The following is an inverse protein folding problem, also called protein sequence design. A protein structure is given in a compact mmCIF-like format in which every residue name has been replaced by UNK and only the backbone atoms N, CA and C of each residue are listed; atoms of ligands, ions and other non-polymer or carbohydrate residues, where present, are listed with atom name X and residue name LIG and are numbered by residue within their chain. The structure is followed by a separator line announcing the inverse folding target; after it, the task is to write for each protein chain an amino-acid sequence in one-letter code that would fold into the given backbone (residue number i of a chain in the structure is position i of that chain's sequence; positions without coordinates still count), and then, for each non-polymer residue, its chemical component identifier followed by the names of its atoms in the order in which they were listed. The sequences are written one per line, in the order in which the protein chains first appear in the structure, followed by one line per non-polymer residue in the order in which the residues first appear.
data_IF_815323138650
#
_entry.id   IF_815323138650
#
_cell.length_a   1.000
_cell.length_b   1.000
_cell.length_c   1.000
_cell.angle_alpha   90.00
_cell.angle_beta   90.00
_cell.angle_gamma   90.00
#
_symmetry.space_group_name_H-M   'P 1'
#
loop_
_entity.id
_entity.type
_entity.pdbx_description
1 polymer ?
#
# COMPACT_ATOMS: atom_id res chain seq x y z
N UNK A 1 -13.27 2.96 -20.24
CA UNK A 1 -13.65 3.77 -19.32
C UNK A 1 -14.98 4.04 -19.24
N UNK A 2 -15.67 4.74 -18.22
CA UNK A 2 -16.69 5.47 -18.50
C UNK A 2 -16.70 6.82 -18.72
N UNK A 3 -17.75 7.47 -19.65
CA UNK A 3 -18.16 9.02 -20.28
C UNK A 3 -17.72 9.78 -19.25
N UNK A 4 -17.94 9.74 -17.62
CA UNK A 4 -18.17 11.02 -17.34
C UNK A 4 -16.41 11.05 -15.90
N UNK A 5 -15.78 9.62 -16.45
CA UNK A 5 -14.59 9.31 -15.28
C UNK A 5 -13.37 10.22 -16.04
N UNK A 6 -12.61 10.20 -15.13
CA UNK A 6 -11.02 10.97 -15.15
C UNK A 6 -10.05 9.96 -14.71
N UNK A 7 -9.00 9.98 -15.48
CA UNK A 7 -7.64 9.22 -14.85
C UNK A 7 -6.73 9.75 -14.75
N UNK A 8 -5.55 9.72 -14.54
CA UNK A 8 -4.11 10.19 -13.81
C UNK A 8 -4.30 10.91 -12.59
N UNK A 9 -3.32 11.92 -12.22
CA UNK A 9 -2.73 12.51 -11.08
C UNK A 9 -2.78 11.36 -9.66
N UNK A 10 -1.63 10.61 -10.56
CA UNK A 10 -1.25 9.31 -9.55
C UNK A 10 0.39 9.34 -9.26
N UNK A 11 0.13 10.81 -8.55
CA UNK A 11 1.37 11.09 -7.27
C UNK A 11 1.52 10.12 -6.16
N UNK A 12 2.82 9.54 -5.37
CA UNK A 12 2.56 9.20 -4.24
C UNK A 12 2.38 10.05 -2.67
N UNK A 13 1.23 10.17 -2.14
CA UNK A 13 0.98 11.19 -1.02
C UNK A 13 1.29 10.31 -0.29
N UNK A 14 1.57 10.64 1.34
CA UNK A 14 1.34 10.17 2.60
C UNK A 14 0.47 10.96 3.29
N UNK A 15 0.37 10.95 4.53
CA UNK A 15 -0.68 11.43 5.76
C UNK A 15 0.47 12.19 6.70
N UNK A 16 0.17 13.15 7.05
CA UNK A 16 1.12 14.16 8.22
C UNK A 16 0.58 13.77 9.23
N UNK A 17 1.26 14.28 10.63
CA UNK A 17 0.17 13.68 12.37
C UNK A 17 -1.14 14.35 12.21
N UNK A 18 -1.53 15.20 11.65
CA UNK A 18 -2.74 15.54 11.49
C UNK A 18 -3.91 14.97 10.52
N UNK A 19 -3.35 13.82 10.22
CA UNK A 19 -3.97 13.07 9.02
C UNK A 19 -4.01 13.86 7.38
N UNK A 20 -3.60 14.94 7.53
CA UNK A 20 -3.98 15.69 6.18
C UNK A 20 -2.87 15.10 4.97
N UNK A 21 -3.27 14.99 3.75
CA UNK A 21 -2.72 14.83 2.83
C UNK A 21 -1.30 15.89 2.67
N UNK A 22 -0.14 14.66 2.29
CA UNK A 22 1.20 15.43 2.08
C UNK A 22 2.31 14.55 0.54
N UNK A 23 2.75 15.73 0.02
CA UNK A 23 3.90 14.58 -1.02
C UNK A 23 5.04 14.38 -0.03
N UNK A 24 5.43 13.13 -0.45
CA UNK A 24 6.47 12.52 0.29
C UNK A 24 7.41 13.37 0.15
N UNK A 25 8.04 14.18 -1.04
CA UNK A 25 8.81 15.24 -0.98
C UNK A 25 8.94 16.00 0.41
N UNK A 26 7.80 16.67 0.34
CA UNK A 26 7.66 17.42 1.67
C UNK A 26 8.30 16.90 3.18
N UNK A 27 8.00 15.46 3.11
CA UNK A 27 7.85 14.63 4.39
C UNK A 27 9.26 14.06 4.73
N UNK A 28 9.86 13.91 3.67
CA UNK A 28 10.91 13.11 3.54
C UNK A 28 12.32 13.70 2.65
N UNK A 29 11.99 14.91 2.76
CA UNK A 29 13.03 15.95 2.07
C UNK A 29 13.28 15.46 0.03
N UNK A 30 13.74 16.09 -0.13
CA UNK A 30 13.47 16.39 -1.76
C UNK A 30 14.35 15.15 -2.32
N UNK A 31 15.72 14.59 -2.05
CA UNK A 31 16.60 13.65 -1.95
C UNK A 31 16.10 12.20 -1.91
N UNK A 32 15.22 11.74 -0.70
CA UNK A 32 14.63 10.55 -0.56
C UNK A 32 13.22 10.69 -1.46
N UNK A 33 12.54 11.69 -1.50
CA UNK A 33 11.17 11.82 -1.83
C UNK A 33 11.38 11.64 -3.16
N UNK A 34 12.68 12.17 -4.30
CA UNK A 34 12.56 11.52 -5.66
C UNK A 34 13.40 10.56 -5.78
N UNK A 35 13.61 9.89 -5.03
CA UNK A 35 13.99 8.79 -5.01
C UNK A 35 13.51 7.36 -5.21
N UNK A 36 12.14 8.17 -4.19
CA UNK A 36 10.52 7.41 -4.45
C UNK A 36 9.86 7.85 -5.53
N UNK A 37 9.57 8.92 -5.76
CA UNK A 37 8.68 9.08 -6.80
C UNK A 37 9.55 8.73 -8.14
N UNK A 38 10.75 8.79 -8.38
CA UNK A 38 11.21 8.35 -9.91
C UNK A 38 10.92 6.92 -9.92
N UNK A 39 11.40 5.56 -8.57
CA UNK A 39 10.82 4.70 -8.15
C UNK A 39 9.11 4.30 -8.87
N UNK A 40 8.22 5.28 -8.33
CA UNK A 40 7.29 4.99 -9.06
C UNK A 40 7.06 5.17 -10.21
N UNK A 41 7.32 6.38 -10.96
CA UNK A 41 7.16 7.14 -12.02
C UNK A 41 7.80 5.85 -12.90
N UNK A 42 8.87 5.54 -13.02
CA UNK A 42 9.63 4.08 -14.01
C UNK A 42 8.41 2.93 -14.01
N UNK A 43 8.18 2.63 -12.42
CA UNK A 43 7.21 1.81 -12.51
C UNK A 43 5.78 1.99 -13.92
N UNK A 44 4.98 3.22 -13.13
CA UNK A 44 3.91 3.55 -13.77
C UNK A 44 4.44 3.84 -15.44
N UNK A 45 5.08 4.11 -15.85
CA UNK A 45 5.77 3.91 -17.33
C UNK A 45 6.03 2.67 -18.03
N UNK A 46 7.02 1.77 -16.95
CA UNK A 46 6.87 0.59 -17.66
C UNK A 46 5.65 -0.38 -17.40
N UNK A 47 4.85 0.15 -16.62
CA UNK A 47 3.66 -1.00 -17.01
C UNK A 47 2.58 -0.07 -17.81
N UNK A 48 2.82 0.79 -18.91
CA UNK A 48 2.33 1.51 -19.79
C UNK A 48 2.62 1.05 -21.45
N UNK A 49 4.42 1.23 -20.93
CA UNK A 49 5.25 0.19 -22.00
C UNK A 49 4.69 -1.37 -22.38
N UNK A 50 4.38 -1.88 -21.18
CA UNK A 50 3.86 -3.39 -21.49
C UNK A 50 2.75 -3.38 -22.06
N UNK A 51 1.75 -2.77 -22.00
CA UNK A 51 0.32 -2.47 -22.39
C UNK A 51 0.30 -1.81 -23.30
N UNK A 52 1.11 -1.30 -24.31
CA UNK A 52 1.51 -0.38 -25.81
C UNK A 52 1.00 0.95 -25.31
N UNK A 53 1.01 1.18 -24.24
CA UNK A 53 0.71 3.06 -23.68
C UNK A 53 1.37 3.59 -23.74
N UNK A 54 1.55 5.20 -24.19
CA UNK A 54 2.83 5.82 -23.99
C UNK A 54 3.26 6.55 -22.38
N UNK A 55 4.11 5.76 -22.10
CA UNK A 55 4.74 5.95 -21.08
C UNK A 55 5.24 7.57 -20.61
N UNK A 56 5.54 8.45 -21.66
CA UNK A 56 5.12 10.16 -21.45
C UNK A 56 4.45 10.35 -20.18
N UNK A 57 3.07 10.42 -21.22
CA UNK A 57 1.90 10.78 -20.09
C UNK A 57 1.66 9.64 -19.13
N UNK A 58 2.28 8.89 -18.63
CA UNK A 58 1.95 7.67 -17.71
C UNK A 58 3.01 8.96 -16.51
N UNK A 59 4.40 8.83 -17.33
CA UNK A 59 5.12 9.80 -16.14
C UNK A 59 4.55 10.85 -15.67
N UNK A 60 3.88 11.53 -16.42
CA UNK A 60 2.97 13.02 -16.27
C UNK A 60 1.87 13.55 -15.46
N UNK A 61 1.73 11.59 -15.16
CA UNK A 61 0.58 11.64 -14.63
C UNK A 61 0.74 11.64 -12.60
N UNK A 62 2.20 11.47 -12.77
CA UNK A 62 2.42 11.30 -11.43
C UNK A 62 3.58 12.94 -10.74
N UNK A 63 4.23 13.25 -11.94
CA UNK A 63 4.95 14.36 -11.31
C UNK A 63 4.38 15.46 -12.72
N UNK A 64 4.58 16.66 -11.70
CA UNK A 64 4.07 17.73 -12.13
C UNK A 64 5.01 19.04 -13.00
N UNK A 65 6.20 18.27 -13.05
CA UNK A 65 7.12 19.10 -13.69
C UNK A 65 7.42 18.13 -15.26
N UNK A 66 6.89 17.65 -15.45
CA UNK A 66 6.73 16.74 -17.15
C UNK A 66 5.83 17.43 -17.66
N UNK A 67 6.42 18.20 -18.73
CA UNK A 67 5.58 18.67 -20.24
C UNK A 67 5.54 17.19 -20.95
N UNK A 68 4.42 17.35 -21.62
CA UNK A 68 4.15 15.90 -22.60
C UNK A 68 3.75 16.65 -23.79
N UNK A 69 4.30 16.49 -25.03
CA UNK A 69 3.74 17.09 -26.26
C UNK A 69 3.92 15.77 -27.08
N UNK A 70 2.52 15.69 -27.93
CA UNK A 70 2.49 14.93 -28.91
C UNK A 70 3.16 15.76 -30.30
N UNK A 71 3.91 14.37 -30.95
CA UNK A 71 4.58 14.85 -32.12
C UNK A 71 4.38 14.00 -33.42
N UNK A 72 4.34 14.33 -34.63
CA UNK A 72 4.05 13.75 -35.76
C UNK A 72 5.59 12.98 -35.95
N UNK A 73 5.67 12.57 -35.96
CA UNK A 73 7.18 11.02 -36.18
C UNK A 73 6.86 10.43 -37.49
N UNK A 74 7.34 10.92 -38.98
CA UNK A 74 6.97 10.20 -39.83
C UNK A 74 5.76 9.33 -40.35
N UNK A 75 4.52 10.25 -39.84
CA UNK A 75 3.26 9.76 -40.20
C UNK A 75 2.46 9.09 -38.79
N UNK A 76 3.55 8.84 -37.58
CA UNK A 76 3.05 8.31 -36.25
C UNK A 76 2.91 8.99 -35.03
N UNK A 77 2.04 8.83 -34.79
CA UNK A 77 1.86 10.02 -33.36
C UNK A 77 2.62 9.62 -32.41
N UNK A 78 3.67 10.10 -31.62
CA UNK A 78 4.42 9.91 -30.87
C UNK A 78 4.37 10.80 -29.74
N UNK A 79 4.46 10.28 -28.51
CA UNK A 79 4.12 10.94 -27.17
C UNK A 79 5.70 11.37 -26.19
N UNK A 80 6.34 12.39 -26.63
CA UNK A 80 7.90 12.45 -25.85
C UNK A 80 7.50 14.19 -24.93
N UNK A 81 8.41 13.95 -23.72
CA UNK A 81 8.69 14.55 -23.35
C UNK A 81 9.27 15.80 -23.79
N UNK A 82 8.31 17.39 -23.12
CA UNK A 82 8.71 18.49 -24.33
C UNK A 82 10.46 18.78 -24.37
N UNK A 83 11.09 18.36 -23.15
CA UNK A 83 12.59 18.57 -23.64
C UNK A 83 13.97 17.53 -24.28
N UNK A 84 12.58 16.81 -24.66
CA UNK A 84 13.51 15.44 -25.58
C UNK A 84 12.61 15.62 -26.96
N UNK A 85 11.80 16.56 -27.45
CA UNK A 85 11.62 16.84 -28.86
C UNK A 85 12.99 17.70 -29.50
N UNK A 86 12.80 17.35 -30.95
CA UNK A 86 14.21 17.91 -31.66
C UNK A 86 13.03 19.10 -32.17
N UNK A 87 13.91 20.01 -32.79
CA UNK A 87 13.74 21.42 -33.22
C UNK A 87 12.54 21.24 -34.67
N UNK A 88 13.05 20.32 -35.47
CA UNK A 88 11.88 19.95 -36.75
C UNK A 88 10.77 19.03 -36.26
N UNK A 89 10.54 18.92 -35.08
CA UNK A 89 9.26 17.43 -35.04
C UNK A 89 8.05 18.35 -34.91
N UNK A 90 7.08 18.28 -35.77
CA UNK A 90 5.92 19.35 -35.71
C UNK A 90 5.19 18.38 -34.16
N UNK A 91 4.38 19.43 -33.80
CA UNK A 91 3.93 19.27 -32.67
C UNK A 91 2.40 19.65 -32.61
N UNK A 92 1.84 18.42 -32.49
CA UNK A 92 0.53 18.34 -32.48
C UNK A 92 -0.45 19.06 -31.84
N UNK A 93 -0.16 18.75 -30.45
CA UNK A 93 -0.80 18.82 -29.13
C UNK A 93 0.29 19.02 -27.90
N UNK A 94 -0.02 19.61 -26.75
CA UNK A 94 0.38 19.38 -25.33
C UNK A 94 -0.71 18.71 -24.49
N UNK A 95 -0.16 17.98 -23.95
CA UNK A 95 -1.21 16.75 -23.29
C UNK A 95 -1.21 16.85 -21.71
N UNK A 96 0.38 17.41 -21.42
CA UNK A 96 0.60 18.25 -19.92
C UNK A 96 1.82 19.30 -19.76
N UNK A 97 0.97 20.30 -19.04
CA UNK A 97 1.72 21.19 -19.11
C UNK A 97 2.24 21.08 -17.15
N UNK A 98 3.80 21.78 -17.13
CA UNK A 98 4.29 21.62 -16.01
C UNK A 98 3.28 23.06 -15.04
N UNK A 99 3.71 22.13 -13.79
CA UNK A 99 3.14 22.94 -13.02
C UNK A 99 1.33 22.16 -12.36
N UNK A 100 1.19 21.47 -13.49
CA UNK A 100 -0.02 20.55 -13.16
C UNK A 100 0.31 19.20 -12.90
N UNK A 101 -0.43 18.16 -12.31
CA UNK A 101 -0.03 16.50 -12.72
C UNK A 101 -1.04 16.69 -13.99
N UNK A 102 -1.60 15.46 -14.90
CA UNK A 102 -1.71 15.13 -16.21
C UNK A 102 -2.76 14.99 -15.52
N UNK A 103 -4.60 14.93 -15.89
CA UNK A 103 -5.48 13.79 -15.90
C UNK A 103 -5.98 14.36 -16.93
N UNK A 104 -6.44 13.30 -17.15
CA UNK A 104 -7.30 12.91 -19.00
C UNK A 104 -9.03 12.48 -18.73
N UNK A 105 -9.78 13.05 -19.77
CA UNK A 105 -11.35 12.79 -19.14
C UNK A 105 -10.98 11.32 -20.46
N UNK A 106 -11.95 10.68 -20.20
CA UNK A 106 -12.19 9.75 -20.59
C UNK A 106 -11.82 9.69 -22.35
N UNK A 107 -12.14 11.00 -23.02
CA UNK A 107 -12.19 10.98 -24.16
C UNK A 107 -10.79 11.15 -24.88
N UNK A 108 -10.44 11.96 -23.84
CA UNK A 108 -8.82 12.09 -23.81
C UNK A 108 -7.69 10.77 -23.87
N UNK A 109 -7.96 9.89 -22.51
CA UNK A 109 -7.52 9.13 -22.63
C UNK A 109 -7.89 8.09 -24.02
N UNK A 110 -8.86 7.83 -24.66
CA UNK A 110 -8.57 7.38 -25.56
C UNK A 110 -8.03 7.50 -26.79
N UNK A 111 -7.82 9.05 -26.85
CA UNK A 111 -7.30 10.04 -28.11
C UNK A 111 -5.71 9.58 -28.20
N UNK A 112 -5.13 9.59 -26.92
CA UNK A 112 -3.80 9.42 -26.64
C UNK A 112 -3.78 7.74 -26.63
N UNK A 113 -4.61 7.09 -26.59
CA UNK A 113 -4.54 6.06 -26.27
C UNK A 113 -3.59 5.20 -24.71
N UNK A 114 -4.48 6.17 -23.90
CA UNK A 114 -4.17 5.18 -22.31
C UNK A 114 -5.11 4.43 -21.98
N UNK A 115 -6.16 4.54 -22.89
CA UNK A 115 -7.54 3.70 -22.84
C UNK A 115 -7.93 3.46 -24.01
N UNK A 116 -8.52 2.11 -23.81
CA UNK A 116 -9.03 1.67 -25.51
C UNK A 116 -9.83 2.07 -25.82
N UNK A 117 -11.24 2.07 -24.65
CA UNK A 117 -12.89 2.30 -25.31
C UNK A 117 -13.49 3.13 -23.91
N UNK A 118 -14.59 4.16 -24.12
CA UNK A 118 -15.98 4.51 -23.21
C UNK A 118 -16.89 3.06 -23.53
N UNK A 119 -17.31 3.06 -22.65
CA UNK A 119 -18.23 2.53 -22.40
C UNK A 119 -19.35 3.04 -21.60
N UNK A 120 -21.25 3.16 -21.99
CA UNK A 120 -21.97 3.77 -21.35
C UNK A 120 -22.11 3.21 -20.20
N UNK A 121 -22.37 1.93 -20.34
CA UNK A 121 -22.92 1.09 -19.25
C UNK A 121 -21.99 -0.42 -19.07
N UNK A 122 -22.01 -1.41 -18.25
CA UNK A 122 -21.51 -2.56 -17.91
C UNK A 122 -21.72 -3.45 -19.07
N UNK A 123 -23.50 -3.33 -19.49
CA UNK A 123 -23.65 -4.74 -20.74
C UNK A 123 -22.63 -4.67 -21.79
N UNK A 124 -22.42 -3.29 -22.34
CA UNK A 124 -21.97 -2.73 -23.17
C UNK A 124 -20.50 -3.13 -23.21
N UNK A 125 -19.76 -2.74 -22.01
CA UNK A 125 -18.27 -3.25 -21.78
C UNK A 125 -18.78 -5.28 -21.73
N UNK A 126 -19.13 -5.58 -21.38
CA UNK A 126 -19.24 -6.97 -21.34
C UNK A 126 -19.49 -7.48 -22.91
N UNK A 127 -20.35 -7.09 -23.68
CA UNK A 127 -20.57 -7.52 -25.05
C UNK A 127 -19.25 -7.15 -25.89
N UNK A 128 -18.72 -6.45 -25.92
CA UNK A 128 -17.65 -5.76 -26.22
C UNK A 128 -16.05 -7.14 -26.11
N UNK A 129 -16.22 -7.77 -25.03
CA UNK A 129 -15.54 -8.46 -24.32
C UNK A 129 -16.17 -10.15 -24.44
N UNK A 130 -17.00 -10.47 -25.05
CA UNK A 130 -17.46 -11.31 -25.20
C UNK A 130 -18.28 -11.81 -24.44
N UNK A 131 -18.50 -11.40 -22.73
CA UNK A 131 -18.61 -11.86 -21.78
C UNK A 131 -19.99 -11.49 -20.89
N UNK A 132 -20.59 -11.67 -21.66
CA UNK A 132 -22.11 -11.60 -21.52
C UNK A 132 -22.67 -12.40 -20.77
N UNK A 133 -22.19 -13.51 -20.62
CA UNK A 133 -22.17 -14.83 -19.47
C UNK A 133 -21.93 -14.51 -18.27
N UNK A 134 -20.82 -13.89 -18.14
CA UNK A 134 -19.41 -14.06 -17.11
C UNK A 134 -20.08 -13.73 -15.68
N UNK A 135 -20.37 -14.60 -14.96
CA UNK A 135 -20.37 -14.68 -13.30
C UNK A 135 -19.80 -13.36 -12.82
N UNK A 136 -20.18 -12.49 -11.90
CA UNK A 136 -19.63 -11.77 -11.18
C UNK A 136 -18.94 -12.19 -9.87
N UNK A 137 -17.51 -12.13 -9.54
CA UNK A 137 -16.84 -13.04 -8.58
C UNK A 137 -16.53 -11.53 -7.89
N UNK A 138 -17.21 -11.26 -6.62
CA UNK A 138 -16.83 -9.77 -5.99
C UNK A 138 -15.19 -10.85 -5.09
N UNK A 139 -14.10 -9.89 -5.60
CA UNK A 139 -13.01 -10.17 -4.62
C UNK A 139 -12.67 -9.86 -3.32
N UNK A 140 -13.08 -10.48 -2.45
CA UNK A 140 -13.67 -10.55 -1.19
C UNK A 140 -12.00 -10.45 -0.21
N UNK A 141 -10.52 -10.51 -0.99
CA UNK A 141 -9.64 -10.82 -0.17
C UNK A 141 -8.76 -9.59 0.82
N UNK A 142 -9.25 -8.36 -0.12
CA UNK A 142 -9.25 -6.98 1.11
C UNK A 142 -9.62 -6.87 2.18
N UNK A 143 -11.50 -6.92 2.28
CA UNK A 143 -12.31 -7.01 3.26
C UNK A 143 -11.90 -8.20 4.31
N UNK A 144 -11.66 -9.68 3.45
CA UNK A 144 -11.07 -10.52 4.46
C UNK A 144 -9.52 -10.10 5.60
N UNK A 145 -8.58 -9.75 5.02
CA UNK A 145 -7.36 -9.25 4.55
C UNK A 145 -7.51 -8.05 6.04
N UNK A 146 -8.41 -7.22 6.25
CA UNK A 146 -8.97 -5.96 6.91
C UNK A 146 -9.52 -6.49 7.99
N UNK A 147 -10.31 -7.47 8.25
CA UNK A 147 -10.78 -8.33 9.21
C UNK A 147 -10.21 -8.96 10.28
N UNK A 148 -9.16 -9.74 9.32
CA UNK A 148 -8.20 -10.65 9.82
C UNK A 148 -7.11 -9.59 10.63
N UNK A 149 -6.52 -8.37 10.24
CA UNK A 149 -5.62 -7.49 11.14
C UNK A 149 -6.65 -7.12 12.05
N UNK A 150 -7.33 -6.30 11.66
CA UNK A 150 -8.35 -5.60 13.06
C UNK A 150 -8.67 -7.07 14.34
N UNK A 151 -8.66 -8.53 13.70
CA UNK A 151 -8.44 -9.40 14.38
C UNK A 151 -7.23 -9.71 15.39
N UNK A 152 -6.14 -9.22 14.84
CA UNK A 152 -4.97 -9.49 15.36
C UNK A 152 -4.52 -8.71 16.49
N UNK A 153 -5.18 -7.14 15.56
CA UNK A 153 -4.62 -5.86 17.09
C UNK A 153 -5.37 -6.00 17.66
N UNK A 154 -6.52 -6.09 17.83
CA UNK A 154 -7.77 -6.69 19.40
C UNK A 154 -7.17 -7.78 19.92
N UNK A 155 -6.65 -8.50 19.27
CA UNK A 155 -5.93 -10.00 20.33
C UNK A 155 -4.67 -9.03 21.04
N UNK A 156 -3.55 -8.38 20.27
CA UNK A 156 -2.67 -8.25 20.96
C UNK A 156 -2.99 -7.29 21.85
N UNK A 157 -4.02 -6.00 21.49
CA UNK A 157 -4.19 -5.26 22.89
C UNK A 157 -4.54 -5.98 24.21
N UNK A 158 -5.53 -6.90 23.76
CA UNK A 158 -5.67 -7.94 25.20
C UNK A 158 -4.82 -8.19 25.65
N UNK A 159 -3.41 -9.19 25.31
CA UNK A 159 -2.66 -9.44 25.58
C UNK A 159 -1.75 -8.50 26.03
N UNK A 160 -1.53 -7.27 25.55
CA UNK A 160 -0.68 -6.14 26.31
C UNK A 160 -1.74 -5.58 27.38
N UNK A 161 -3.12 -6.04 27.74
CA UNK A 161 -3.57 -5.41 28.97
C UNK A 161 -3.38 -6.55 30.21
N UNK A 162 -3.58 -8.04 29.26
CA UNK A 162 -3.08 -9.06 30.41
C UNK A 162 -1.86 -9.22 30.93
N UNK A 163 -0.87 -8.71 30.14
CA UNK A 163 0.57 -8.80 30.37
C UNK A 163 0.98 -8.12 31.56
N UNK A 164 0.27 -6.35 31.14
CA UNK A 164 0.73 -5.27 32.37
C UNK A 164 -0.18 -5.69 33.63
N UNK A 165 -1.40 -6.27 33.51
CA UNK A 165 -2.05 -6.80 34.74
C UNK A 165 -1.30 -7.89 35.17
N UNK A 166 -0.58 -9.04 34.58
CA UNK A 166 0.41 -10.07 35.20
C UNK A 166 1.51 -9.42 35.40
N UNK A 167 2.00 -8.46 35.64
CA UNK A 167 3.42 -8.09 35.92
C UNK A 167 2.97 -7.14 37.62
N UNK A 168 1.83 -6.11 37.32
CA UNK A 168 1.08 -5.91 38.11
C UNK A 168 1.19 -6.26 39.59
N UNK A 169 0.13 -8.12 39.30
CA UNK A 169 -0.20 -8.75 40.35
C UNK A 169 1.39 -9.05 41.02
N UNK A 170 2.04 -9.73 40.43
CA UNK A 170 3.34 -10.18 40.54
C UNK A 170 4.38 -9.29 41.51
N UNK A 171 4.27 -8.06 41.00
CA UNK A 171 4.70 -7.05 42.32
C UNK A 171 3.93 -7.05 42.90
N UNK A 172 2.55 -6.68 43.21
CA UNK A 172 1.76 -7.13 44.81
C UNK A 172 1.47 -7.94 45.32
N UNK A 173 1.87 -8.98 44.80
CA UNK A 173 1.56 -10.45 45.62
C UNK A 173 3.13 -11.25 46.85
N UNK A 174 2.59 -11.08 47.56
CA UNK A 174 3.17 -12.03 48.77
C UNK A 174 3.27 -13.15 48.53
N UNK A 175 1.89 -13.63 48.02
CA UNK A 175 1.57 -15.63 47.96
C UNK A 175 2.20 -16.07 46.48
N UNK A 176 2.66 -16.77 46.85
CA UNK A 176 3.48 -18.36 45.95
C UNK A 176 2.65 -18.51 44.90
N UNK A 177 1.48 -18.98 45.62
CA UNK A 177 -0.22 -19.32 44.49
C UNK A 177 -0.10 -19.09 43.53
N UNK A 178 -0.52 -17.13 43.81
CA UNK A 178 -0.53 -16.10 42.88
C UNK A 178 0.31 -15.72 41.94
N UNK A 179 1.54 -15.96 42.58
CA UNK A 179 2.91 -15.66 41.70
C UNK A 179 2.60 -16.65 40.39
N UNK A 180 2.71 -17.82 40.52
CA UNK A 180 2.89 -18.81 40.01
C UNK A 180 1.74 -18.73 38.80
N UNK A 181 0.06 -18.49 39.36
CA UNK A 181 -1.00 -18.18 38.21
C UNK A 181 -0.91 -16.96 37.21
N UNK A 182 -0.27 -16.24 37.58
CA UNK A 182 -0.05 -14.76 37.14
C UNK A 182 1.42 -14.96 35.95
N UNK A 183 2.15 -15.64 36.26
CA UNK A 183 3.50 -16.60 35.12
C UNK A 183 2.82 -17.50 34.55
N UNK A 184 2.20 -18.25 34.57
CA UNK A 184 1.71 -19.45 34.24
C UNK A 184 0.52 -18.65 33.28
N UNK A 185 -0.45 -17.41 33.80
CA UNK A 185 -0.88 -16.77 32.44
C UNK A 185 -0.25 -16.25 30.87
N UNK A 186 0.37 -15.43 31.72
CA UNK A 186 1.73 -14.53 30.67
C UNK A 186 2.88 -15.54 29.50
N UNK A 187 3.26 -16.69 30.22
CA UNK A 187 3.54 -17.77 30.02
C UNK A 187 2.32 -18.44 28.33
N UNK A 188 1.33 -18.48 28.55
CA UNK A 188 0.19 -18.78 27.66
C UNK A 188 -0.21 -17.58 26.90
N UNK A 189 -0.25 -16.46 27.06
CA UNK A 189 0.07 -15.16 26.72
C UNK A 189 1.20 -15.32 25.59
N UNK A 190 2.10 -15.21 25.66
CA UNK A 190 3.28 -15.27 25.20
C UNK A 190 3.43 -16.05 24.23
N UNK A 191 2.80 -17.40 24.66
CA UNK A 191 2.99 -18.65 23.44
C UNK A 191 1.80 -18.57 22.11
N UNK A 192 0.46 -17.85 22.97
CA UNK A 192 -0.26 -17.19 21.66
C UNK A 192 0.45 -15.98 20.86
N UNK A 193 1.16 -15.37 21.55
CA UNK A 193 1.70 -14.35 20.11
C UNK A 193 2.81 -14.53 19.15
N UNK A 194 3.62 -16.01 19.73
CA UNK A 194 4.38 -16.52 18.83
C UNK A 194 3.66 -17.35 17.85
N UNK A 195 2.76 -17.94 18.17
CA UNK A 195 1.67 -18.23 17.73
C UNK A 195 1.48 -17.68 16.32
N UNK A 196 0.74 -16.28 16.27
CA UNK A 196 0.42 -15.64 15.79
C UNK A 196 1.28 -14.90 14.75
N UNK A 197 2.85 -15.17 15.46
CA UNK A 197 3.67 -14.64 14.36
C UNK A 197 4.16 -15.94 13.50
N UNK A 198 4.07 -16.98 14.04
CA UNK A 198 4.58 -18.19 12.92
C UNK A 198 3.42 -18.04 12.14
N UNK A 199 1.69 -18.08 12.29
CA UNK A 199 1.13 -18.06 11.41
C UNK A 199 0.67 -17.08 10.52
N UNK A 200 1.49 -15.66 10.73
CA UNK A 200 1.32 -14.82 9.97
C UNK A 200 2.37 -13.88 9.47
N UNK A 201 3.43 -13.88 10.23
CA UNK A 201 4.72 -13.76 9.52
C UNK A 201 4.97 -12.21 9.94
N UNK A 202 5.00 -10.97 9.06
CA UNK A 202 5.44 -10.21 9.58
C UNK A 202 4.61 -9.28 9.78
N UNK A 203 3.41 -9.51 9.33
CA UNK A 203 1.68 -9.00 9.46
C UNK A 203 2.08 -8.87 11.25
N UNK A 204 2.19 -9.67 12.02
CA UNK A 204 2.43 -8.99 13.88
C UNK A 204 3.69 -8.55 13.69
N UNK A 205 3.59 -7.18 14.05
CA UNK A 205 4.58 -6.22 14.93
C UNK A 205 5.14 -6.14 15.95
N UNK A 206 5.41 -7.99 15.92
CA UNK A 206 6.11 -8.23 17.42
C UNK A 206 7.68 -8.86 17.06
N UNK A 207 8.74 -8.40 17.48
CA UNK A 207 9.81 -9.31 18.01
C UNK A 207 9.65 -10.75 17.65
N UNK A 208 9.80 -11.85 17.28
CA UNK A 208 9.64 -13.34 17.81
C UNK A 208 10.41 -13.76 18.93
N UNK A 209 12.30 -12.71 19.03
CA UNK A 209 13.12 -13.12 19.90
C UNK A 209 12.57 -12.31 21.21
N UNK A 210 12.31 -11.27 20.90
CA UNK A 210 12.28 -10.66 22.12
C UNK A 210 10.78 -11.34 22.70
N UNK A 211 10.01 -11.86 22.11
CA UNK A 211 8.85 -12.71 22.92
C UNK A 211 9.53 -14.34 23.63
N UNK A 212 10.23 -14.65 23.03
CA UNK A 212 11.22 -16.24 23.18
C UNK A 212 11.88 -15.86 24.37
N UNK A 213 12.48 -14.65 24.61
CA UNK A 213 13.44 -14.60 25.80
C UNK A 213 11.99 -14.16 26.81
N UNK A 214 11.39 -13.41 26.74
CA UNK A 214 10.42 -12.92 27.60
C UNK A 214 9.88 -14.23 28.04
N UNK A 215 9.36 -15.06 27.36
CA UNK A 215 8.18 -17.11 27.75
C UNK A 215 9.76 -17.93 28.39
N UNK A 216 10.84 -17.24 28.25
CA UNK A 216 11.95 -18.37 28.66
C UNK A 216 12.39 -17.58 30.19
N UNK A 217 12.09 -16.03 30.13
CA UNK A 217 12.65 -15.65 31.59
C UNK A 217 11.60 -16.00 32.16
N UNK A 218 10.43 -15.98 32.22
CA UNK A 218 8.97 -16.57 33.13
C UNK A 218 8.49 -17.82 33.33
N UNK A 219 9.43 -19.04 32.37
CA UNK A 219 9.23 -20.14 32.74
C UNK A 219 10.22 -20.26 33.90
N UNK A 220 11.32 -19.83 33.45
CA UNK A 220 12.82 -19.88 34.58
C UNK A 220 12.52 -19.57 36.08
N UNK A 221 11.70 -18.34 35.63
CA UNK A 221 10.97 -17.74 37.37
C UNK A 221 9.82 -18.91 37.51
N UNK A 222 9.03 -19.29 37.17
CA UNK A 222 7.90 -20.41 37.37
C UNK A 222 8.51 -21.89 37.88
N UNK A 223 9.85 -21.69 37.38
CA UNK A 223 10.13 -23.43 37.85
C UNK A 223 11.50 -23.26 39.24
N UNK A 224 11.87 -22.04 39.25
CA UNK A 224 12.70 -21.83 40.29
C UNK A 224 11.74 -21.41 41.61
N UNK A 225 10.07 -20.89 41.37
CA UNK A 225 9.31 -20.79 42.36
C UNK A 225 8.64 -22.07 42.89
N UNK A 226 8.88 -22.56 42.06
CA UNK A 226 8.14 -24.17 41.73
C UNK A 226 8.74 -25.39 42.63
N UNK A 227 10.81 -25.32 42.65
CA UNK A 227 11.45 -25.81 43.17
C UNK A 227 12.04 -25.56 44.99
N UNK A 228 11.48 -24.11 45.16
CA UNK A 228 11.68 -23.68 46.35
C UNK A 228 11.19 -24.42 47.56
N UNK A 229 11.79 -24.87 48.77
CA UNK A 229 11.00 -25.80 49.58
C UNK A 229 9.98 -24.79 50.19
#
# INVERSE_FOLDING_TARGET
MAPVSVMGAATVITTDESGKPIEIRELLGEAIGEKIGSAWRNYLASLAENKNRPAALAKAMENKEIEVVEINKNGERVFVESENKKSDDDIVKVWSKKGSLLTLTAEEAVDCRMADKIYENRQALLKDLDALSAKLIPDKSMAEARRLCARIEKSLDKINASVDLGIKQLQATRSRGHAMRAMKSLMNDAQFVLGLKRKFGDDVPVDEKMVQDFLNTVQAEYDALRTMP
#
